data_IF_891872582376
#
_entry.id   IF_891872582376
#
_cell.length_a   1.000
_cell.length_b   1.000
_cell.length_c   1.000
_cell.angle_alpha   90.00
_cell.angle_beta   90.00
_cell.angle_gamma   90.00
#
_symmetry.space_group_name_H-M   'P 1'
#
loop_
_entity.id
_entity.type
_entity.pdbx_description
1 polymer ?
#
# COMPACT_ATOMS: atom_id res chain seq x y z
N UNK A 1 1.13 -16.93 11.84
CA UNK A 1 2.64 -17.08 12.86
C UNK A 1 1.60 -18.49 13.46
N UNK A 2 2.38 -19.64 13.23
CA UNK A 2 2.21 -21.01 13.81
C UNK A 2 3.18 -20.50 15.30
N UNK A 3 3.33 -21.11 16.03
CA UNK A 3 3.45 -21.14 17.59
C UNK A 3 4.32 -22.74 17.79
N UNK A 4 5.63 -22.31 18.52
CA UNK A 4 6.62 -23.25 18.21
C UNK A 4 5.73 -24.67 19.16
N UNK A 5 4.83 -24.73 20.11
CA UNK A 5 4.38 -25.30 20.81
C UNK A 5 3.57 -26.29 20.03
N UNK A 6 3.13 -26.18 19.02
CA UNK A 6 2.66 -26.78 18.10
C UNK A 6 3.32 -27.89 17.39
N UNK A 7 4.63 -27.59 17.12
CA UNK A 7 5.68 -28.72 16.85
C UNK A 7 6.46 -29.25 17.75
N UNK A 8 6.61 -28.84 18.78
CA UNK A 8 7.36 -29.90 20.21
C UNK A 8 6.89 -29.67 21.80
N UNK A 9 7.28 -30.28 22.12
CA UNK A 9 6.54 -30.51 23.59
C UNK A 9 7.36 -29.76 24.53
N UNK A 10 8.45 -29.23 23.97
CA UNK A 10 9.67 -28.50 24.81
C UNK A 10 9.33 -26.97 25.30
N UNK A 11 8.14 -26.71 24.44
CA UNK A 11 7.55 -24.94 24.77
C UNK A 11 7.09 -25.27 25.82
N UNK A 12 6.98 -23.66 26.02
CA UNK A 12 6.70 -23.60 27.59
C UNK A 12 4.92 -23.44 27.57
N UNK A 13 4.36 -23.08 29.03
CA UNK A 13 3.06 -23.33 29.14
C UNK A 13 2.25 -22.44 28.02
N UNK A 14 2.59 -21.27 27.11
CA UNK A 14 1.96 -20.53 26.49
C UNK A 14 2.39 -21.28 25.12
N UNK A 15 3.32 -22.02 24.81
CA UNK A 15 3.31 -22.66 23.67
C UNK A 15 4.70 -21.80 22.82
N UNK A 16 5.43 -21.09 23.32
CA UNK A 16 6.46 -20.11 22.96
C UNK A 16 7.96 -20.76 23.57
N UNK A 17 9.05 -20.08 23.39
CA UNK A 17 10.22 -20.50 23.17
C UNK A 17 10.54 -20.25 24.78
N UNK A 18 11.16 -21.50 25.67
CA UNK A 18 11.70 -21.15 27.13
C UNK A 18 13.62 -21.74 26.60
N UNK A 19 14.24 -20.85 27.37
CA UNK A 19 15.36 -21.44 27.57
C UNK A 19 15.81 -22.52 28.93
N UNK A 20 14.49 -22.92 29.25
CA UNK A 20 14.28 -24.32 30.38
C UNK A 20 14.41 -23.45 31.48
N UNK A 21 15.11 -24.17 32.74
CA UNK A 21 15.58 -24.39 34.31
C UNK A 21 15.78 -25.78 34.17
N UNK A 22 17.14 -26.11 34.22
CA UNK A 22 17.87 -27.14 35.05
C UNK A 22 17.07 -27.51 35.90
N UNK A 23 17.50 -26.63 37.09
CA UNK A 23 17.33 -26.86 38.77
C UNK A 23 15.83 -26.94 38.67
N UNK A 24 15.05 -27.17 37.75
CA UNK A 24 13.29 -27.67 38.48
C UNK A 24 13.38 -28.37 37.11
N UNK A 25 13.79 -28.76 36.59
CA UNK A 25 13.66 -29.95 35.21
C UNK A 25 12.94 -29.44 34.16
N UNK A 26 12.68 -28.16 34.35
CA UNK A 26 12.25 -27.67 32.92
C UNK A 26 12.84 -27.29 31.64
N UNK A 27 12.86 -28.15 30.55
CA UNK A 27 13.84 -28.56 29.15
C UNK A 27 14.10 -27.16 28.91
N UNK A 28 14.75 -26.95 27.81
CA UNK A 28 14.77 -26.28 26.81
C UNK A 28 14.12 -26.29 25.56
N UNK A 29 13.53 -25.00 24.47
CA UNK A 29 12.67 -25.66 23.82
C UNK A 29 13.87 -25.95 22.32
N UNK A 30 13.34 -27.12 21.93
CA UNK A 30 14.07 -27.57 20.30
C UNK A 30 13.72 -26.99 19.57
N UNK A 31 14.66 -26.50 18.84
CA UNK A 31 13.97 -26.20 17.73
C UNK A 31 14.21 -26.79 16.06
N UNK A 32 12.93 -26.64 15.46
CA UNK A 32 13.06 -27.80 14.10
C UNK A 32 12.93 -26.57 13.10
N UNK A 33 12.86 -27.27 12.30
CA UNK A 33 13.37 -26.72 10.74
C UNK A 33 11.53 -26.51 10.19
N UNK A 34 10.88 -27.30 10.89
CA UNK A 34 9.25 -26.84 10.71
C UNK A 34 8.90 -25.13 11.12
N UNK A 35 9.16 -24.74 12.52
CA UNK A 35 9.42 -23.41 12.98
C UNK A 35 10.03 -22.11 11.80
N UNK A 36 11.43 -22.41 11.40
CA UNK A 36 11.79 -21.39 10.45
C UNK A 36 11.37 -21.41 9.50
N UNK A 37 10.84 -22.62 8.69
CA UNK A 37 10.08 -22.52 7.52
C UNK A 37 8.94 -21.59 7.35
N UNK A 38 8.22 -22.10 8.73
CA UNK A 38 7.29 -21.03 9.13
C UNK A 38 7.33 -19.66 9.27
N UNK A 39 8.44 -19.12 9.62
CA UNK A 39 8.70 -17.95 9.63
C UNK A 39 8.76 -17.40 8.21
N UNK A 40 9.89 -18.36 7.50
CA UNK A 40 10.05 -17.77 5.97
C UNK A 40 8.78 -17.91 5.45
N UNK A 41 7.83 -19.13 5.17
CA UNK A 41 6.21 -18.35 5.09
C UNK A 41 6.14 -16.98 4.75
N UNK A 42 6.07 -17.05 5.84
CA UNK A 42 5.25 -15.08 6.58
C UNK A 42 6.13 -14.82 6.00
N UNK A 43 7.28 -14.05 5.88
CA UNK A 43 8.44 -13.57 5.37
C UNK A 43 7.84 -13.44 3.63
N UNK A 44 8.09 -14.65 2.84
CA UNK A 44 7.95 -14.41 1.70
C UNK A 44 6.59 -13.81 1.16
N UNK A 45 5.15 -14.27 1.80
CA UNK A 45 4.17 -14.01 1.89
C UNK A 45 3.72 -12.33 1.99
N UNK A 46 5.07 -11.54 3.08
CA UNK A 46 4.69 -9.84 2.58
C UNK A 46 5.73 -9.66 1.45
N UNK A 47 6.26 -10.30 1.39
CA UNK A 47 6.83 -10.02 -0.32
C UNK A 47 5.97 -9.86 -1.51
N UNK A 48 5.86 -10.71 -2.34
CA UNK A 48 4.43 -11.37 -2.64
C UNK A 48 3.49 -10.45 -2.76
N UNK A 49 2.57 -10.37 -1.64
CA UNK A 49 1.41 -9.78 -1.39
C UNK A 49 1.84 -8.25 -1.17
N UNK A 50 2.92 -7.47 -1.34
CA UNK A 50 3.81 -6.38 -1.87
C UNK A 50 3.26 -6.13 -3.31
N UNK A 51 3.41 -7.43 -3.74
CA UNK A 51 3.35 -7.44 -5.24
C UNK A 51 4.98 -7.33 -5.89
N UNK A 52 5.60 -7.77 -4.93
CA UNK A 52 6.98 -7.83 -5.14
C UNK A 52 7.31 -9.23 -5.94
N UNK A 53 8.30 -9.67 -6.38
CA UNK A 53 8.59 -11.02 -6.76
C UNK A 53 10.14 -11.23 -5.97
N UNK A 54 10.17 -12.72 -5.54
CA UNK A 54 11.39 -12.89 -4.60
C UNK A 54 12.85 -12.90 -5.28
N UNK A 55 13.50 -12.22 -5.04
CA UNK A 55 15.01 -12.32 -5.67
C UNK A 55 16.30 -12.90 -4.42
N UNK A 56 16.71 -14.20 -5.25
CA UNK A 56 17.80 -15.10 -4.66
C UNK A 56 18.95 -14.07 -4.16
N UNK A 57 19.33 -12.77 -4.77
CA UNK A 57 20.63 -11.78 -4.53
C UNK A 57 19.89 -10.92 -3.71
N UNK A 58 18.79 -10.77 -2.88
CA UNK A 58 18.49 -9.56 -2.69
C UNK A 58 17.74 -9.92 -0.61
N UNK A 59 18.73 -9.62 0.15
CA UNK A 59 18.05 -9.61 0.99
C UNK A 59 17.26 -8.84 2.11
N UNK A 60 17.35 -7.64 1.37
CA UNK A 60 16.64 -6.06 1.38
C UNK A 60 15.25 -6.38 1.00
N UNK A 61 14.59 -7.17 0.57
CA UNK A 61 13.58 -6.78 -0.25
C UNK A 61 12.17 -6.42 1.06
N UNK A 62 12.31 -7.26 2.17
CA UNK A 62 11.29 -6.27 3.36
C UNK A 62 11.63 -4.79 3.49
N UNK A 63 12.53 -4.55 3.62
CA UNK A 63 13.13 -2.81 3.59
C UNK A 63 12.59 -2.15 2.93
N UNK A 64 12.63 -2.59 1.40
CA UNK A 64 12.38 -1.92 0.56
C UNK A 64 10.89 -1.79 0.72
N UNK A 65 10.07 -3.07 0.57
CA UNK A 65 8.62 -2.54 0.98
C UNK A 65 8.30 -1.58 2.32
N UNK A 66 9.25 -1.27 3.28
CA UNK A 66 8.73 0.04 4.37
C UNK A 66 9.16 0.90 4.22
N UNK A 67 10.21 1.30 2.91
CA UNK A 67 10.55 2.17 2.40
C UNK A 67 9.69 2.74 0.99
N UNK A 68 8.78 1.98 0.64
CA UNK A 68 8.24 1.90 -0.53
C UNK A 68 6.56 2.28 0.20
N UNK A 69 6.33 1.84 1.73
CA UNK A 69 4.88 2.32 2.17
C UNK A 69 5.78 3.63 2.83
N UNK A 70 6.99 4.18 3.28
CA UNK A 70 6.89 5.26 4.10
C UNK A 70 6.88 6.35 3.16
N UNK A 71 7.26 6.17 1.48
CA UNK A 71 6.89 7.28 0.47
C UNK A 71 5.43 7.20 0.48
N UNK A 72 4.62 6.25 -0.13
CA UNK A 72 3.65 6.27 0.15
C UNK A 72 2.67 7.03 0.83
N UNK A 73 3.01 7.09 1.94
CA UNK A 73 2.79 8.05 3.27
C UNK A 73 3.20 9.75 3.45
N UNK A 74 4.40 9.66 3.00
CA UNK A 74 4.74 11.11 2.50
C UNK A 74 4.59 11.65 1.55
N UNK A 75 3.69 10.74 0.13
CA UNK A 75 3.36 11.77 -0.64
C UNK A 75 2.24 12.23 -0.34
N UNK A 76 1.49 11.39 0.51
CA UNK A 76 0.14 11.99 0.79
C UNK A 76 0.12 13.14 1.71
N UNK A 77 0.99 12.66 2.47
CA UNK A 77 1.00 13.80 3.89
C UNK A 77 1.44 15.53 3.12
N UNK A 78 2.06 15.28 2.00
CA UNK A 78 2.71 16.02 1.40
C UNK A 78 2.30 16.98 0.29
N UNK A 79 1.54 16.09 -0.66
CA UNK A 79 0.56 16.65 -1.74
C UNK A 79 -1.14 16.04 -1.66
N UNK A 80 -1.41 15.57 -0.28
CA UNK A 80 -3.19 15.29 0.05
C UNK A 80 -3.27 14.02 -1.05
N UNK A 81 -2.92 13.82 -1.73
CA UNK A 81 -2.98 12.47 -2.74
C UNK A 81 -1.84 11.59 -3.30
N UNK A 82 -2.29 10.17 -3.19
CA UNK A 82 -1.45 9.39 -3.57
C UNK A 82 -0.61 9.55 -5.26
N UNK A 83 0.61 9.12 -5.19
CA UNK A 83 1.18 8.33 -6.46
C UNK A 83 0.40 8.00 -7.14
N UNK A 84 0.05 7.73 -8.49
CA UNK A 84 -0.17 6.42 -8.90
C UNK A 84 0.48 5.20 -8.96
N UNK A 85 0.09 4.15 -8.74
CA UNK A 85 1.06 2.79 -9.19
C UNK A 85 0.66 1.71 -10.13
N UNK A 86 1.00 0.84 -10.56
CA UNK A 86 0.46 -0.04 -11.66
C UNK A 86 0.07 -1.05 -11.03
N UNK A 87 0.57 -1.68 -9.76
CA UNK A 87 -0.31 -2.62 -8.75
C UNK A 87 -1.40 -2.32 -8.35
N UNK A 88 -1.57 -0.99 -7.84
CA UNK A 88 -3.23 -0.92 -7.27
C UNK A 88 -4.16 -0.50 -8.18
N UNK A 89 -5.35 -1.08 -7.98
CA UNK A 89 -6.26 -0.98 -8.32
C UNK A 89 -7.51 0.56 -7.53
N UNK A 90 -7.55 1.66 -8.15
CA UNK A 90 -8.77 2.64 -8.17
C UNK A 90 -9.74 2.34 -8.78
N UNK A 91 -10.48 2.72 -7.04
CA UNK A 91 -11.84 3.11 -7.51
C UNK A 91 -12.60 4.38 -8.37
N UNK A 92 -14.02 4.30 -8.85
CA UNK A 92 -14.23 5.74 -9.37
C UNK A 92 -14.22 6.97 -8.58
N UNK A 93 -13.94 7.92 -8.75
CA UNK A 93 -13.54 9.01 -7.79
C UNK A 93 -12.41 9.25 -7.35
N UNK A 94 -11.61 7.72 -6.65
CA UNK A 94 -9.95 8.25 -6.13
C UNK A 94 -9.26 9.35 -7.31
N UNK A 95 -8.74 9.90 -6.84
CA UNK A 95 -7.55 10.97 -7.36
C UNK A 95 -6.25 10.78 -7.20
N UNK A 96 -5.32 10.49 -8.22
CA UNK A 96 -3.82 9.73 -8.03
C UNK A 96 -2.83 11.16 -8.70
N UNK A 97 -1.49 11.01 -8.18
CA UNK A 97 -0.92 12.28 -8.90
C UNK A 97 0.23 11.05 -9.76
N UNK A 98 0.02 11.42 -11.30
CA UNK A 98 1.16 10.77 -11.99
C UNK A 98 1.43 12.37 -13.23
N UNK A 99 2.78 11.90 -13.62
CA UNK A 99 3.25 12.61 -14.77
C UNK A 99 3.70 14.30 -14.85
N UNK A 100 3.26 14.70 -13.19
CA UNK A 100 3.41 15.79 -13.02
C UNK A 100 1.67 16.92 -12.92
N UNK A 101 0.58 15.90 -13.17
CA UNK A 101 -0.36 16.49 -13.09
C UNK A 101 -1.13 15.09 -11.89
N UNK A 102 -3.00 15.86 -11.98
CA UNK A 102 -3.92 15.00 -10.79
C UNK A 102 -4.47 14.61 -11.66
N UNK A 103 -4.93 13.08 -11.39
CA UNK A 103 -5.94 12.59 -12.39
C UNK A 103 -7.13 12.07 -11.50
N UNK A 104 -8.52 12.22 -12.00
CA UNK A 104 -9.37 11.80 -11.55
C UNK A 104 -10.30 10.45 -12.29
N UNK A 105 -10.27 9.05 -11.14
CA UNK A 105 -10.87 8.05 -11.96
C UNK A 105 -11.80 7.75 -12.01
N UNK A 106 -12.23 7.60 -13.10
CA UNK A 106 -13.97 7.47 -14.10
C UNK A 106 -14.73 6.10 -14.01
N UNK A 107 -13.87 4.92 -13.38
CA UNK A 107 -14.10 3.83 -13.21
C UNK A 107 -13.95 3.06 -11.71
N UNK A 108 -14.38 1.72 -11.58
CA UNK A 108 -14.08 1.09 -10.39
C UNK A 108 -13.30 -0.09 -10.84
N UNK A 109 -12.01 -0.34 -10.29
CA UNK A 109 -10.95 -1.51 -10.83
C UNK A 109 -10.25 -1.16 -11.73
N UNK A 110 -9.55 0.52 -11.92
CA UNK A 110 -8.95 1.00 -12.76
C UNK A 110 -7.85 0.81 -12.78
N UNK A 111 -6.72 0.28 -13.87
CA UNK A 111 -5.48 -0.08 -13.82
C UNK A 111 -4.89 0.95 -14.93
N UNK A 112 -5.12 1.32 -15.67
CA UNK A 112 -5.23 2.13 -16.72
C UNK A 112 -3.92 3.54 -15.96
N UNK A 113 -3.08 3.52 -17.15
CA UNK A 113 -2.12 4.22 -16.87
C UNK A 113 -2.85 5.68 -17.00
N UNK A 114 -2.81 6.62 -15.88
CA UNK A 114 -3.60 7.91 -16.18
C UNK A 114 -2.51 8.85 -17.08
N UNK A 115 -3.82 9.80 -18.06
CA UNK A 115 -3.32 10.42 -19.23
C UNK A 115 -3.49 9.52 -20.68
N UNK A 116 -3.10 8.22 -20.20
CA UNK A 116 -3.20 7.44 -21.92
C UNK A 116 -5.01 6.87 -21.78
N UNK A 117 -5.80 6.85 -21.18
CA UNK A 117 -7.18 6.75 -21.53
C UNK A 117 -8.24 7.41 -20.81
N UNK A 118 -8.86 8.32 -21.81
CA UNK A 118 -9.83 9.49 -21.34
C UNK A 118 -11.15 8.94 -20.89
N UNK A 119 -11.46 7.33 -21.32
CA UNK A 119 -12.72 7.10 -20.30
C UNK A 119 -12.46 6.07 -19.24
N UNK A 120 -10.88 6.69 -18.53
CA UNK A 120 -10.73 5.48 -17.53
C UNK A 120 -9.95 6.57 -16.57
N UNK A 121 -9.72 8.06 -17.19
CA UNK A 121 -8.54 9.10 -16.35
C UNK A 121 -9.27 10.73 -16.88
N UNK A 122 -9.50 11.39 -16.19
CA UNK A 122 -10.00 12.95 -16.26
C UNK A 122 -8.92 13.44 -15.25
N UNK A 123 -8.37 14.78 -16.37
CA UNK A 123 -7.44 15.11 -15.60
C UNK A 123 -8.39 15.74 -14.25
N UNK A 124 -7.81 16.78 -13.31
CA UNK A 124 -8.17 17.04 -11.67
C UNK A 124 -7.35 18.03 -11.43
N UNK A 125 -7.79 19.18 -11.49
CA UNK A 125 -7.44 20.51 -11.01
C UNK A 125 -8.39 21.28 -9.97
N UNK A 126 -7.30 21.19 -8.86
CA UNK A 126 -7.25 22.09 -7.94
C UNK A 126 -7.02 23.60 -7.77
N UNK A 127 -8.09 24.39 -8.38
CA UNK A 127 -8.79 25.74 -8.23
C UNK A 127 -9.60 26.21 -8.29
N UNK A 128 -9.82 27.37 -8.08
CA UNK A 128 -11.25 27.84 -8.56
C UNK A 128 -11.41 27.87 -10.14
N UNK A 129 -12.43 27.65 -11.06
CA UNK A 129 -12.71 27.99 -12.50
C UNK A 129 -12.48 29.29 -12.62
N UNK A 130 -12.16 29.78 -13.47
CA UNK A 130 -12.21 31.00 -14.15
C UNK A 130 -13.66 31.55 -14.35
N UNK A 131 -13.45 32.84 -14.51
CA UNK A 131 -15.13 33.37 -14.87
C UNK A 131 -16.07 32.91 -16.52
N UNK A 132 -14.48 32.97 -17.43
CA UNK A 132 -15.13 32.35 -18.73
C UNK A 132 -14.56 30.47 -18.45
N UNK A 133 -14.52 29.88 -17.91
CA UNK A 133 -14.78 28.71 -17.86
C UNK A 133 -16.22 28.12 -16.95
N UNK A 134 -16.36 29.18 -15.97
CA UNK A 134 -17.83 29.54 -14.98
C UNK A 134 -19.02 29.54 -16.51
N UNK A 135 -18.59 30.13 -17.25
CA UNK A 135 -19.76 31.18 -18.05
C UNK A 135 -20.10 29.84 -19.21
N UNK A 136 -18.89 29.99 -19.99
CA UNK A 136 -18.95 28.85 -21.00
C UNK A 136 -18.89 27.59 -21.01
N UNK A 137 -18.72 26.79 -20.30
CA UNK A 137 -18.82 25.80 -19.60
C UNK A 137 -17.46 24.69 -20.17
N UNK A 138 -16.72 25.78 -20.71
CA UNK A 138 -15.56 24.85 -21.48
C UNK A 138 -14.60 24.33 -21.36
N UNK A 139 -14.71 24.00 -19.62
CA UNK A 139 -13.89 23.42 -18.59
C UNK A 139 -14.39 22.12 -18.88
N UNK A 140 -15.85 21.42 -19.02
CA UNK A 140 -16.22 20.57 -18.50
C UNK A 140 -15.98 18.72 -18.54
N UNK A 141 -14.50 18.70 -19.09
CA UNK A 141 -14.14 17.51 -19.03
C UNK A 141 -12.94 17.67 -17.55
N UNK A 142 -12.90 18.53 -17.18
CA UNK A 142 -12.65 18.48 -15.74
C UNK A 142 -13.11 18.60 -14.57
N UNK A 143 -13.00 17.93 -13.69
CA UNK A 143 -13.30 18.03 -12.00
C UNK A 143 -13.02 19.69 -11.26
N UNK A 144 -14.07 20.61 -10.97
CA UNK A 144 -13.07 22.05 -10.75
C UNK A 144 -14.08 22.23 -9.22
N UNK A 145 -13.82 22.93 -8.27
CA UNK A 145 -14.04 23.47 -6.96
C UNK A 145 -14.98 24.44 -7.53
N UNK A 146 -16.63 24.74 -7.43
CA UNK A 146 -16.81 25.50 -7.76
C UNK A 146 -16.54 26.90 -7.53
N UNK A 147 -16.58 28.30 -7.81
CA UNK A 147 -16.17 29.65 -7.57
C UNK A 147 -16.98 29.84 -6.38
N UNK A 148 -16.48 30.35 -5.11
CA UNK A 148 -17.65 31.15 -4.03
C UNK A 148 -18.03 32.15 -4.34
N UNK A 149 -19.31 32.53 -4.79
CA UNK A 149 -20.03 33.42 -5.22
C UNK A 149 -19.73 34.58 -3.88
N UNK A 150 -19.50 35.57 -3.89
CA UNK A 150 -19.95 36.97 -3.16
C UNK A 150 -20.97 36.99 -3.67
N UNK A 151 -22.05 37.29 -2.39
CA UNK A 151 -23.00 38.04 -2.64
C UNK A 151 -22.79 39.45 -2.39
N UNK A 152 -22.31 40.77 -3.89
CA UNK A 152 -22.72 41.66 -3.91
C UNK A 152 -23.91 42.20 -3.19
#
# INVERSE_FOLDING_TARGET
MRKIGTITNSADENGEFTNGHAAVGKKNTIFYAEWFNTVQRELVAIVENAGLTLDVNDDEQISKIIDKMSSVINHYRNYGYPQWENIVSYYNGAVVYHGGALYLSLINDNKFVPGTNNDAWQPYIQREATEEEAIYGDGSTQVMTPRRGFVE
#
